data_IF_700847096063
#
_entry.id   IF_700847096063
#
_cell.length_a   1.000
_cell.length_b   1.000
_cell.length_c   1.000
_cell.angle_alpha   90.00
_cell.angle_beta   90.00
_cell.angle_gamma   90.00
#
_symmetry.space_group_name_H-M   'P 1'
#
loop_
_entity.id
_entity.type
_entity.pdbx_description
1 polymer ?
#
# COMPACT_ATOMS: atom_id res chain seq x y z
N UNK A 1 -20.86 18.03 -2.15
CA UNK A 1 -19.42 18.14 -1.86
C UNK A 1 -19.16 18.82 -0.47
N UNK A 2 -17.77 18.37 0.29
CA UNK A 2 -17.89 19.52 1.59
C UNK A 2 -15.93 19.33 1.39
N UNK A 3 -16.18 20.54 2.05
CA UNK A 3 -14.52 21.44 1.89
C UNK A 3 -14.21 21.61 2.96
N UNK A 4 -12.87 21.12 3.56
CA UNK A 4 -12.05 21.98 4.82
C UNK A 4 -10.45 21.93 4.26
N UNK A 5 -10.18 22.78 4.12
CA UNK A 5 -8.83 23.32 4.17
C UNK A 5 -8.03 24.32 4.34
N UNK A 6 -6.92 24.75 4.19
CA UNK A 6 -5.85 25.63 4.39
C UNK A 6 -6.02 26.61 3.34
N UNK A 7 -5.82 28.08 4.21
CA UNK A 7 -6.15 29.13 3.27
C UNK A 7 -4.94 30.25 3.36
N UNK A 8 -4.35 30.85 2.21
CA UNK A 8 -3.43 31.65 2.82
C UNK A 8 -4.09 33.03 2.71
N UNK A 9 -3.40 34.27 4.27
CA UNK A 9 -4.35 35.06 4.23
C UNK A 9 -4.33 36.37 3.08
N UNK A 10 -3.88 36.28 2.46
CA UNK A 10 -3.78 36.84 1.02
C UNK A 10 -4.81 36.83 0.28
N UNK A 11 -5.32 35.31 0.34
CA UNK A 11 -6.75 35.02 -0.57
C UNK A 11 -8.11 34.79 -0.28
N UNK A 12 -8.79 35.92 1.24
CA UNK A 12 -9.95 35.67 1.95
C UNK A 12 -10.20 37.14 1.51
N UNK A 13 -10.37 37.66 0.88
CA UNK A 13 -10.92 39.48 0.30
C UNK A 13 -12.22 39.19 1.05
N UNK A 14 -12.36 40.12 2.24
CA UNK A 14 -13.58 40.28 2.40
C UNK A 14 -13.78 40.02 4.23
N UNK A 15 -13.28 38.94 4.62
CA UNK A 15 -13.38 38.45 5.84
C UNK A 15 -12.48 38.91 6.37
N UNK A 16 -13.12 40.20 8.01
CA UNK A 16 -12.05 40.55 8.61
C UNK A 16 -12.18 39.57 10.12
N UNK A 17 -10.78 38.91 9.69
CA UNK A 17 -10.15 38.07 10.74
C UNK A 17 -9.01 38.38 11.49
N UNK A 18 -9.11 38.59 12.88
CA UNK A 18 -7.99 38.88 13.40
C UNK A 18 -6.82 38.61 12.76
N UNK A 19 -6.15 39.55 13.74
CA UNK A 19 -4.22 39.54 12.87
C UNK A 19 -3.62 38.54 13.93
N UNK A 20 -2.60 38.21 13.79
CA UNK A 20 -1.92 37.22 14.49
C UNK A 20 -1.52 37.74 15.28
N UNK A 21 -0.75 39.21 15.67
CA UNK A 21 -0.31 39.88 17.28
C UNK A 21 -1.53 40.11 17.97
N UNK A 22 -3.34 40.09 17.66
CA UNK A 22 -4.01 40.33 18.60
C UNK A 22 -4.04 38.57 19.36
N UNK A 23 -4.20 37.86 18.69
CA UNK A 23 -4.38 36.14 18.84
C UNK A 23 -3.16 35.93 19.56
N UNK A 24 -2.05 36.48 19.60
CA UNK A 24 -0.53 36.12 20.22
C UNK A 24 -0.91 36.43 21.72
N UNK A 25 -1.72 37.69 21.76
CA UNK A 25 -1.61 38.10 23.24
C UNK A 25 -2.98 37.51 24.04
N UNK A 26 -4.11 36.99 23.44
CA UNK A 26 -5.02 36.19 23.72
C UNK A 26 -4.66 34.26 24.20
N UNK A 27 -3.01 34.10 23.60
CA UNK A 27 -2.11 33.04 24.11
C UNK A 27 -2.58 31.92 22.81
N UNK A 28 -2.12 30.68 23.20
CA UNK A 28 -1.96 30.15 22.39
C UNK A 28 -3.19 29.19 22.57
N UNK A 29 -3.47 28.34 21.26
CA UNK A 29 -4.97 28.15 21.72
C UNK A 29 -5.97 28.96 21.04
N UNK A 30 -5.77 30.36 21.20
CA UNK A 30 -6.85 31.63 21.09
C UNK A 30 -7.11 31.28 19.60
N UNK A 31 -8.72 31.84 18.90
CA UNK A 31 -8.87 32.00 17.57
C UNK A 31 -10.13 33.12 17.20
N UNK A 32 -9.75 32.73 16.38
CA UNK A 32 -11.46 34.08 15.38
C UNK A 32 -11.57 33.36 14.75
N UNK A 33 -12.90 33.97 14.01
CA UNK A 33 -14.02 33.09 13.22
C UNK A 33 -14.81 34.49 12.59
N UNK A 34 -15.14 33.95 10.74
CA UNK A 34 -15.74 34.80 10.13
C UNK A 34 -16.89 33.57 9.14
N UNK A 35 -18.10 33.91 9.22
CA UNK A 35 -19.52 33.39 8.90
C UNK A 35 -19.73 34.12 7.36
N UNK A 36 -19.92 33.50 6.56
CA UNK A 36 -20.62 33.77 5.47
C UNK A 36 -22.13 33.18 4.93
N UNK A 37 -22.79 33.97 5.75
CA UNK A 37 -24.67 33.28 5.39
C UNK A 37 -24.98 32.47 3.73
N UNK A 38 -24.22 32.91 3.28
CA UNK A 38 -24.87 33.29 1.54
C UNK A 38 -24.51 31.38 1.24
N UNK A 39 -23.85 31.35 1.28
CA UNK A 39 -22.83 29.74 1.32
C UNK A 39 -22.37 28.55 2.23
N UNK A 40 -23.04 29.33 3.58
CA UNK A 40 -22.83 28.21 4.63
C UNK A 40 -20.95 28.19 5.04
N UNK A 41 -20.20 29.46 4.69
CA UNK A 41 -18.75 28.91 4.58
C UNK A 41 -18.43 29.26 5.93
N UNK A 42 -17.16 28.62 6.79
CA UNK A 42 -16.75 29.39 7.62
C UNK A 42 -15.45 29.02 7.32
N UNK A 43 -15.13 30.57 8.28
CA UNK A 43 -13.01 30.78 8.41
C UNK A 43 -13.19 31.11 9.59
N UNK A 44 -12.04 30.06 9.82
CA UNK A 44 -11.62 30.02 11.40
C UNK A 44 -9.91 30.59 11.49
N UNK A 45 -9.44 31.31 11.46
CA UNK A 45 -7.71 31.33 12.43
C UNK A 45 -7.91 30.68 13.70
N UNK A 46 -6.76 29.62 13.63
CA UNK A 46 -6.74 29.27 15.24
C UNK A 46 -5.36 29.73 15.23
N UNK A 47 -4.66 30.08 16.71
CA UNK A 47 -3.25 30.34 16.87
C UNK A 47 -2.53 28.85 17.36
N UNK A 48 -1.92 28.46 16.91
CA UNK A 48 -1.07 27.24 17.71
C UNK A 48 0.54 27.94 18.21
N UNK A 49 1.58 27.84 17.68
CA UNK A 49 3.13 27.82 17.52
C UNK A 49 3.05 29.29 16.12
N UNK A 50 1.78 29.06 15.05
CA UNK A 50 1.82 30.60 14.26
C UNK A 50 0.13 30.25 13.87
N UNK A 51 -0.43 30.88 13.86
CA UNK A 51 -1.83 31.34 12.91
C UNK A 51 -2.12 30.47 11.43
N UNK A 52 -2.96 29.53 11.55
CA UNK A 52 -3.18 28.81 10.55
C UNK A 52 -5.19 29.65 10.25
N UNK A 53 -4.58 29.77 9.14
CA UNK A 53 -6.32 29.97 8.40
C UNK A 53 -6.84 28.67 7.91
N UNK A 54 -8.44 28.62 8.49
CA UNK A 54 -9.18 27.17 7.89
C UNK A 54 -10.41 27.68 7.25
N UNK A 55 -11.17 26.74 6.38
CA UNK A 55 -12.31 27.30 5.43
C UNK A 55 -12.44 25.92 5.46
N UNK A 56 -14.15 26.13 5.98
CA UNK A 56 -14.92 24.73 6.01
C UNK A 56 -16.01 25.30 5.46
N UNK A 57 -17.24 24.52 4.39
CA UNK A 57 -18.66 24.11 4.41
C UNK A 57 -19.34 23.04 5.09
N UNK A 58 -19.02 22.94 5.93
CA UNK A 58 -19.33 21.76 7.33
C UNK A 58 -18.75 21.56 8.35
N UNK A 59 -17.83 21.70 8.87
CA UNK A 59 -17.28 21.86 10.32
C UNK A 59 -16.93 23.67 10.85
N UNK A 60 -17.20 23.52 11.99
CA UNK A 60 -17.04 25.24 12.41
C UNK A 60 -16.33 25.31 13.70
N UNK A 61 -16.65 25.84 14.60
CA UNK A 61 -16.15 25.92 16.19
C UNK A 61 -16.15 24.56 16.62
N UNK A 62 -17.91 24.54 17.05
CA UNK A 62 -18.25 23.68 18.04
C UNK A 62 -18.51 22.32 17.44
N UNK A 63 -18.34 21.24 18.41
CA UNK A 63 -17.72 21.28 19.85
C UNK A 63 -16.08 21.51 19.64
N UNK A 64 -15.62 22.47 20.47
CA UNK A 64 -14.69 22.47 21.28
C UNK A 64 -13.65 21.57 22.04
N UNK A 65 -12.62 21.02 21.74
CA UNK A 65 -11.71 19.88 22.29
C UNK A 65 -10.66 20.35 22.63
N UNK A 66 -9.78 20.00 23.89
CA UNK A 66 -8.42 20.06 23.93
C UNK A 66 -7.50 19.14 23.55
N UNK A 67 -6.18 19.86 22.95
CA UNK A 67 -5.07 18.88 22.73
C UNK A 67 -4.31 19.04 23.12
N UNK A 68 -3.30 17.64 23.56
CA UNK A 68 -2.13 17.94 24.23
C UNK A 68 -0.94 18.22 23.16
N UNK A 69 -0.10 19.13 23.43
CA UNK A 69 0.56 20.16 22.33
C UNK A 69 2.06 20.24 23.58
N UNK A 70 3.24 19.99 22.82
CA UNK A 70 4.56 20.22 23.43
C UNK A 70 4.58 22.11 23.31
N UNK A 71 5.07 22.65 24.25
CA UNK A 71 5.20 23.85 24.43
C UNK A 71 6.81 23.97 24.40
N UNK A 72 7.85 24.21 23.98
CA UNK A 72 9.28 24.35 23.80
C UNK A 72 9.76 25.98 24.89
N UNK A 73 8.82 26.44 25.42
CA UNK A 73 9.04 27.16 26.13
C UNK A 73 9.02 26.78 27.41
N UNK A 74 8.72 26.11 28.08
CA UNK A 74 8.13 24.76 29.08
C UNK A 74 9.16 23.62 29.08
N UNK A 75 9.55 23.09 28.11
CA UNK A 75 9.66 22.49 27.84
C UNK A 75 8.89 21.14 28.12
N UNK A 76 7.73 21.54 28.13
CA UNK A 76 6.53 20.20 28.87
C UNK A 76 5.20 20.37 27.81
N UNK A 77 4.50 19.37 27.38
CA UNK A 77 2.84 19.31 27.55
C UNK A 77 1.84 20.21 27.82
N UNK A 78 1.48 20.85 26.95
CA UNK A 78 0.05 22.06 27.65
C UNK A 78 -0.90 21.56 26.81
N UNK A 79 -2.07 21.71 27.41
CA UNK A 79 -3.42 21.63 27.05
C UNK A 79 -3.73 22.71 26.01
N UNK A 80 -4.21 22.48 24.85
CA UNK A 80 -4.51 23.66 24.26
C UNK A 80 -5.72 23.38 23.28
N UNK A 81 -6.98 24.37 23.71
CA UNK A 81 -8.15 24.35 23.20
C UNK A 81 -8.25 24.37 21.30
N UNK A 82 -8.39 23.78 20.96
CA UNK A 82 -8.55 23.70 19.46
C UNK A 82 -10.33 23.62 19.00
N UNK A 83 -10.74 24.38 18.05
CA UNK A 83 -12.11 24.30 17.15
C UNK A 83 -12.22 22.88 16.74
N UNK A 84 -13.10 22.49 16.52
CA UNK A 84 -14.03 21.08 15.59
C UNK A 84 -13.23 21.01 14.16
N UNK A 85 -13.21 22.20 13.69
CA UNK A 85 -12.31 22.41 12.23
C UNK A 85 -11.57 22.04 12.06
N UNK A 86 -10.09 22.60 13.05
CA UNK A 86 -8.67 21.99 13.02
C UNK A 86 -8.59 20.60 13.84
N UNK A 87 -9.69 20.10 14.49
CA UNK A 87 -9.73 18.91 14.66
C UNK A 87 -9.73 17.74 13.53
N UNK A 88 -10.94 18.37 12.48
CA UNK A 88 -11.36 17.56 11.42
C UNK A 88 -10.02 17.64 10.24
N UNK A 89 -9.62 19.05 10.25
CA UNK A 89 -8.53 18.90 9.14
C UNK A 89 -7.33 18.12 9.36
N UNK A 90 -6.99 18.05 10.39
CA UNK A 90 -5.49 17.40 10.72
C UNK A 90 -6.05 15.91 11.27
N UNK A 91 -7.01 15.53 11.17
CA UNK A 91 -7.77 14.03 10.72
C UNK A 91 -7.52 13.95 9.58
N UNK A 92 -7.70 14.36 8.62
CA UNK A 92 -7.70 13.87 7.03
C UNK A 92 -6.75 14.56 6.19
N UNK A 93 -6.04 16.03 6.82
CA UNK A 93 -4.72 16.39 6.09
C UNK A 93 -3.41 15.31 5.73
N UNK A 94 -3.50 13.99 6.22
CA UNK A 94 -2.45 13.21 5.81
C UNK A 94 -2.17 12.08 5.02
N UNK A 95 -3.58 12.17 4.26
CA UNK A 95 -3.33 10.97 3.31
C UNK A 95 -2.95 10.98 2.26
N UNK A 96 -2.98 12.08 1.58
CA UNK A 96 -1.64 12.10 0.69
C UNK A 96 0.00 12.05 1.16
N UNK A 97 0.22 12.64 2.36
CA UNK A 97 1.70 12.61 2.76
C UNK A 97 1.77 11.13 3.24
N UNK A 98 0.62 10.05 3.79
CA UNK A 98 0.71 9.03 4.01
C UNK A 98 1.28 7.92 2.77
N UNK A 99 0.53 8.54 1.88
CA UNK A 99 0.34 7.58 0.28
C UNK A 99 2.30 8.09 -0.05
N UNK A 100 2.33 9.01 -0.09
CA UNK A 100 4.07 9.36 -0.54
C UNK A 100 5.04 8.69 0.40
N UNK A 101 4.55 8.69 1.40
CA UNK A 101 5.47 8.12 2.36
C UNK A 101 5.55 6.64 2.73
N UNK A 102 4.97 5.73 1.70
CA UNK A 102 4.44 4.48 1.36
C UNK A 102 5.39 3.96 0.38
N UNK A 103 5.18 5.27 -0.89
CA UNK A 103 6.09 5.40 -1.89
C UNK A 103 7.46 5.54 -1.96
N UNK A 104 7.62 6.21 -1.05
CA UNK A 104 9.20 6.84 -1.13
C UNK A 104 10.03 5.83 -0.08
N UNK A 105 9.48 4.90 0.53
CA UNK A 105 9.65 3.88 1.48
C UNK A 105 10.58 2.90 0.45
N UNK A 106 9.97 2.23 -0.87
CA UNK A 106 10.14 0.76 -1.58
C UNK A 106 9.63 1.87 -3.06
N UNK A 107 10.41 3.22 -2.97
CA UNK A 107 11.18 3.61 -4.28
C UNK A 107 11.23 3.21 -5.13
N UNK A 108 10.78 2.81 -6.61
CA UNK A 108 11.50 2.12 -7.60
C UNK A 108 12.60 2.49 -8.15
N UNK A 109 13.88 2.27 -8.62
CA UNK A 109 14.71 3.27 -9.06
C UNK A 109 15.38 2.49 -10.05
N UNK A 110 14.57 3.43 -11.07
CA UNK A 110 14.69 3.09 -12.64
C UNK A 110 15.06 4.22 -13.30
N UNK A 111 16.40 4.07 -13.77
CA UNK A 111 16.88 5.33 -14.73
C UNK A 111 16.33 5.20 -16.09
N UNK A 112 15.48 6.17 -16.57
CA UNK A 112 15.00 6.18 -17.59
C UNK A 112 15.04 7.53 -18.71
N UNK A 113 15.13 7.13 -19.85
CA UNK A 113 15.52 8.71 -20.77
C UNK A 113 14.09 9.05 -21.09
N UNK A 114 12.68 8.04 -21.05
CA UNK A 114 11.52 8.16 -20.92
C UNK A 114 10.75 8.63 -20.02
N UNK A 115 9.73 9.60 -20.25
CA UNK A 115 9.40 10.09 -18.81
C UNK A 115 8.47 9.42 -18.63
N UNK A 116 7.22 8.91 -19.43
CA UNK A 116 6.18 8.17 -19.14
C UNK A 116 6.53 7.18 -18.27
N UNK A 117 7.87 6.38 -18.58
CA UNK A 117 8.43 5.28 -17.29
C UNK A 117 8.18 5.31 -16.18
N UNK A 118 8.25 6.63 -15.96
CA UNK A 118 8.25 7.10 -14.26
C UNK A 118 6.69 7.17 -14.21
N UNK A 119 5.69 7.71 -15.15
CA UNK A 119 4.58 7.72 -14.32
C UNK A 119 3.91 6.03 -14.65
N UNK A 120 4.05 5.42 -15.62
CA UNK A 120 3.87 3.85 -15.42
C UNK A 120 4.23 3.08 -13.73
N UNK A 121 5.84 4.10 -13.97
CA UNK A 121 5.56 2.54 -12.57
C UNK A 121 5.60 3.18 -11.42
N UNK A 122 5.41 4.86 -10.93
CA UNK A 122 4.65 5.19 -10.28
C UNK A 122 3.13 4.88 -9.98
N UNK A 123 2.58 4.66 -11.18
CA UNK A 123 0.76 4.05 -11.08
C UNK A 123 0.78 2.40 -10.81
N UNK A 124 1.95 2.10 -11.27
CA UNK A 124 1.84 0.54 -10.22
C UNK A 124 2.34 0.63 -9.14
N UNK A 125 3.33 1.26 -9.04
CA UNK A 125 3.81 1.12 -7.16
C UNK A 125 2.43 1.65 -6.16
N UNK A 126 1.31 2.58 -6.60
CA UNK A 126 0.19 3.40 -6.09
C UNK A 126 -0.78 1.98 -6.44
N UNK A 127 -0.93 1.69 -7.26
CA UNK A 127 -2.21 0.00 -7.21
C UNK A 127 -1.57 -0.79 -6.25
N UNK A 128 -0.07 -1.24 -6.05
CA UNK A 128 0.18 -2.03 -5.48
C UNK A 128 -0.02 -1.86 -3.81
N UNK A 129 0.04 -0.16 -3.42
CA UNK A 129 -0.50 0.34 -2.26
C UNK A 129 -1.62 0.15 -1.85
N UNK A 130 -2.25 0.15 -2.76
CA UNK A 130 -3.93 -0.20 -2.95
C UNK A 130 -4.00 -1.32 -2.51
N UNK A 131 -3.63 -1.82 -3.48
CA UNK A 131 -3.89 -3.36 -3.05
C UNK A 131 -3.64 -3.69 -1.63
N UNK A 132 -2.62 -3.24 -1.05
CA UNK A 132 -2.46 -3.87 0.34
C UNK A 132 -3.08 -3.36 1.35
N UNK A 133 -3.60 -2.48 0.67
CA UNK A 133 -4.49 -1.19 1.72
C UNK A 133 -6.34 -2.11 1.75
N UNK A 134 -6.03 -2.30 0.61
CA UNK A 134 -7.41 -2.91 0.53
C UNK A 134 -7.74 -4.52 1.26
N UNK A 135 -6.16 -5.40 1.39
CA UNK A 135 -5.82 -6.40 1.73
C UNK A 135 -6.37 -6.57 3.08
N UNK A 136 -5.34 -5.57 3.41
CA UNK A 136 -5.48 -5.13 5.45
C UNK A 136 -6.82 -4.78 5.82
N UNK A 137 -7.57 -4.02 5.08
CA UNK A 137 -9.01 -3.66 5.49
C UNK A 137 -9.95 -5.26 5.36
N UNK A 138 -9.59 -6.04 4.13
CA UNK A 138 -10.38 -6.97 4.34
C UNK A 138 -10.39 -7.81 5.30
N UNK A 139 -8.98 -8.15 6.14
CA UNK A 139 -8.07 -9.08 7.13
C UNK A 139 -8.45 -8.42 8.19
N UNK A 140 -9.11 -7.14 8.81
CA UNK A 140 -9.41 -7.09 9.69
C UNK A 140 -11.19 -7.41 9.84
N UNK A 141 -11.67 -6.83 8.26
CA UNK A 141 -13.23 -7.42 8.71
C UNK A 141 -13.42 -8.99 8.93
N UNK A 142 -12.33 -9.90 7.91
CA UNK A 142 -12.50 -11.06 8.78
C UNK A 142 -11.93 -11.51 9.94
N UNK A 143 -11.51 -10.53 10.60
CA UNK A 143 -11.27 -11.00 12.04
C UNK A 143 -10.01 -12.13 12.31
N UNK A 144 -9.10 -12.01 11.63
CA UNK A 144 -8.26 -12.97 11.50
C UNK A 144 -7.08 -12.11 12.84
N UNK A 145 -5.80 -13.41 13.02
CA UNK A 145 -5.18 -12.82 14.11
C UNK A 145 -3.74 -11.91 13.45
N UNK A 146 -3.62 -10.46 13.49
CA UNK A 146 -2.71 -9.90 13.45
C UNK A 146 -1.56 -10.51 12.75
N UNK A 147 -0.94 -11.22 14.04
CA UNK A 147 0.80 -12.08 13.80
C UNK A 147 0.17 -12.46 12.09
N UNK A 148 -0.69 -12.86 11.62
CA UNK A 148 -0.35 -13.56 10.65
C UNK A 148 -0.70 -12.32 9.47
N UNK A 149 -0.84 -11.08 9.26
CA UNK A 149 -1.02 -10.17 8.75
C UNK A 149 -0.15 -10.06 7.74
N UNK A 150 0.27 -9.76 6.47
CA UNK A 150 1.38 -10.53 5.96
C UNK A 150 1.71 -8.29 6.04
N UNK A 151 2.92 -7.91 6.16
CA UNK A 151 3.44 -7.09 6.16
C UNK A 151 4.07 -6.55 4.53
N UNK A 152 3.58 -5.28 4.32
CA UNK A 152 3.62 -4.83 2.92
C UNK A 152 4.78 -5.57 2.03
N UNK A 153 6.00 -5.69 2.47
CA UNK A 153 7.17 -6.61 1.95
C UNK A 153 6.62 -7.85 1.31
N UNK A 154 6.12 -8.46 2.05
CA UNK A 154 6.10 -9.81 1.95
C UNK A 154 4.81 -9.99 0.89
N UNK A 155 3.70 -8.86 1.14
CA UNK A 155 2.31 -8.72 -0.14
C UNK A 155 2.73 -8.69 -1.47
N UNK A 156 3.62 -7.75 -1.16
CA UNK A 156 4.76 -7.32 -2.74
C UNK A 156 5.37 -8.34 -3.79
N UNK A 157 6.16 -9.17 -2.55
CA UNK A 157 6.79 -10.20 -2.90
C UNK A 157 5.83 -11.47 -3.81
N UNK A 158 4.50 -11.46 -2.87
CA UNK A 158 3.48 -12.39 -3.69
C UNK A 158 3.13 -12.06 -4.62
N UNK A 159 2.94 -10.80 -4.60
CA UNK A 159 2.13 -10.08 -5.97
C UNK A 159 2.94 -10.17 -7.12
N UNK A 160 4.74 -9.74 -6.83
CA UNK A 160 5.27 -10.43 -7.80
C UNK A 160 5.70 -11.84 -8.33
N UNK A 161 5.94 -12.53 -7.17
CA UNK A 161 5.78 -14.42 -8.20
C UNK A 161 4.76 -14.67 -8.81
N UNK A 162 3.61 -14.19 -8.30
CA UNK A 162 2.35 -14.32 -8.98
C UNK A 162 1.98 -14.10 -9.98
N UNK A 163 2.76 -12.79 -10.84
CA UNK A 163 2.58 -11.88 -11.83
C UNK A 163 3.66 -12.81 -12.74
N UNK A 164 4.97 -12.88 -12.06
CA UNK A 164 6.04 -13.40 -12.70
C UNK A 164 5.86 -15.41 -12.72
N UNK A 165 5.22 -15.81 -12.43
CA UNK A 165 5.04 -17.55 -12.62
C UNK A 165 4.17 -17.83 -13.54
N UNK A 166 3.37 -16.95 -13.95
CA UNK A 166 2.43 -17.02 -15.10
C UNK A 166 2.63 -16.69 -16.16
N UNK A 167 4.17 -16.17 -16.16
CA UNK A 167 4.65 -15.72 -17.62
C UNK A 167 5.64 -17.10 -17.43
N UNK A 168 4.85 -17.98 -18.34
CA UNK A 168 6.06 -19.02 -19.42
C UNK A 168 7.00 -18.78 -19.67
N UNK A 169 8.11 -18.84 -19.04
CA UNK A 169 9.65 -18.59 -20.11
C UNK A 169 9.63 -19.09 -21.92
N UNK A 170 8.59 -18.39 -22.21
CA UNK A 170 9.28 -18.36 -23.90
C UNK A 170 10.66 -17.82 -23.58
N UNK A 171 11.57 -19.10 -24.37
CA UNK A 171 13.17 -18.43 -24.76
C UNK A 171 12.66 -17.44 -25.58
N UNK A 172 13.62 -16.52 -24.88
CA UNK A 172 13.82 -15.15 -25.65
C UNK A 172 15.38 -15.12 -26.09
N UNK A 173 15.21 -15.16 -27.89
CA UNK A 173 16.62 -15.59 -28.06
C UNK A 173 16.50 -16.31 -29.62
N UNK A 174 17.64 -15.96 -30.57
CA UNK A 174 17.72 -16.71 -31.76
C UNK A 174 18.53 -18.05 -31.01
N UNK A 175 18.16 -18.98 -31.27
CA UNK A 175 18.91 -20.16 -30.52
C UNK A 175 20.25 -20.12 -31.40
N UNK A 176 21.55 -20.28 -30.04
CA UNK A 176 22.86 -20.11 -30.69
C UNK A 176 23.20 -21.51 -31.27
N UNK A 177 24.34 -21.12 -32.68
CA UNK A 177 24.51 -22.47 -33.80
C UNK A 177 25.88 -22.32 -32.74
N UNK A 178 26.35 -21.74 -32.01
CA UNK A 178 27.45 -22.30 -31.28
C UNK A 178 27.73 -23.47 -30.17
N UNK A 179 28.84 -24.58 -30.77
CA UNK A 179 28.95 -25.57 -30.86
C UNK A 179 29.67 -25.51 -29.28
N UNK A 180 29.56 -26.62 -28.25
CA UNK A 180 30.01 -26.54 -27.30
C UNK A 180 31.36 -26.79 -26.76
N UNK A 181 32.07 -25.69 -26.78
CA UNK A 181 33.10 -25.51 -25.77
C UNK A 181 33.11 -25.41 -24.58
N UNK A 182 34.03 -25.96 -23.84
CA UNK A 182 33.93 -26.29 -22.23
C UNK A 182 33.74 -25.14 -21.63
N UNK A 183 32.95 -24.30 -21.31
CA UNK A 183 32.99 -23.47 -20.33
C UNK A 183 32.93 -24.06 -19.09
N UNK A 184 33.29 -23.95 -17.86
CA UNK A 184 33.16 -24.62 -16.23
C UNK A 184 32.13 -23.78 -16.16
N UNK A 185 31.31 -24.44 -15.79
CA UNK A 185 29.70 -23.55 -15.93
C UNK A 185 30.06 -23.62 -14.02
N UNK A 186 30.16 -22.70 -13.44
CA UNK A 186 30.51 -23.22 -11.85
C UNK A 186 28.99 -23.55 -11.72
N UNK A 187 28.82 -24.48 -10.69
CA UNK A 187 27.46 -24.74 -10.42
C UNK A 187 26.33 -24.03 -10.18
N UNK A 188 25.37 -23.65 -11.01
CA UNK A 188 24.41 -22.24 -10.24
C UNK A 188 24.39 -23.17 -9.09
N UNK A 189 24.27 -21.90 -7.78
CA UNK A 189 23.20 -22.79 -6.86
C UNK A 189 22.20 -23.74 -6.60
N UNK A 190 22.01 -24.56 -6.45
CA UNK A 190 20.52 -25.41 -6.61
C UNK A 190 19.68 -24.36 -6.49
N UNK A 191 18.91 -23.57 -7.17
CA UNK A 191 17.62 -22.89 -6.60
C UNK A 191 16.08 -24.23 -6.37
N UNK A 192 16.49 -23.83 -5.17
CA UNK A 192 15.05 -24.31 -4.38
C UNK A 192 13.89 -23.63 -5.13
N UNK A 193 13.67 -24.74 -6.05
CA UNK A 193 12.14 -24.56 -6.94
C UNK A 193 11.28 -24.31 -5.65
N UNK A 194 10.66 -23.25 -5.07
CA UNK A 194 9.72 -22.48 -4.23
C UNK A 194 8.65 -22.78 -5.37
N UNK A 195 7.46 -23.71 -4.64
CA UNK A 195 6.51 -24.01 -5.48
C UNK A 195 5.71 -22.80 -5.86
N UNK A 196 4.42 -22.73 -6.74
CA UNK A 196 3.68 -21.26 -6.63
C UNK A 196 3.29 -20.79 -5.57
N UNK A 197 2.61 -19.33 -5.27
CA UNK A 197 2.76 -18.77 -4.35
C UNK A 197 1.18 -19.42 -4.10
N UNK A 198 0.56 -19.62 -3.14
CA UNK A 198 -0.97 -20.13 -2.59
C UNK A 198 -2.26 -19.63 -3.47
N UNK A 199 -1.85 -18.32 -3.70
CA UNK A 199 -3.09 -17.73 -4.32
C UNK A 199 -3.27 -17.92 -6.24
N UNK A 200 -1.73 -18.59 -6.47
CA UNK A 200 -2.17 -19.04 -8.10
C UNK A 200 -2.18 -20.85 -8.00
N UNK A 201 -1.69 -21.45 -6.45
CA UNK A 201 -1.94 -22.43 -6.34
C UNK A 201 -3.50 -23.48 -6.21
N UNK A 202 -4.37 -22.33 -5.54
CA UNK A 202 -5.83 -22.41 -5.24
C UNK A 202 -6.59 -21.62 -5.58
N UNK A 203 -6.48 -21.14 -6.89
CA UNK A 203 -7.23 -20.49 -7.51
C UNK A 203 -8.20 -20.97 -8.50
N UNK A 204 -8.42 -22.66 -8.05
CA UNK A 204 -9.02 -23.36 -9.08
C UNK A 204 -9.41 -22.83 -10.37
N UNK A 205 -8.39 -22.49 -11.04
CA UNK A 205 -8.10 -22.26 -12.63
C UNK A 205 -7.05 -22.54 -13.43
N UNK A 206 -7.06 -23.16 -14.32
CA UNK A 206 -6.43 -23.61 -15.27
C UNK A 206 -5.26 -24.92 -14.76
N UNK A 207 -5.20 -25.79 -13.87
CA UNK A 207 -5.08 -26.08 -12.70
C UNK A 207 -4.78 -27.87 -13.86
N UNK A 208 -3.79 -28.16 -14.60
CA UNK A 208 -4.27 -29.27 -15.47
C UNK A 208 -3.31 -30.60 -15.69
N UNK A 209 -3.48 -31.24 -14.98
CA UNK A 209 -2.63 -32.76 -15.09
C UNK A 209 -2.22 -32.96 -16.27
N UNK A 210 -0.70 -33.03 -16.79
CA UNK A 210 -0.53 -33.63 -18.04
C UNK A 210 0.69 -34.41 -17.53
N UNK A 211 1.03 -35.84 -18.66
CA UNK A 211 1.87 -36.57 -18.46
C UNK A 211 3.42 -36.05 -19.15
N UNK A 212 4.55 -36.49 -18.29
CA UNK A 212 5.62 -36.27 -18.44
C UNK A 212 6.19 -37.31 -18.69
N UNK A 213 7.16 -37.64 -19.39
CA UNK A 213 7.97 -38.79 -19.65
C UNK A 213 9.06 -39.33 -18.45
N UNK A 214 9.43 -38.33 -17.54
CA UNK A 214 10.16 -38.02 -16.41
C UNK A 214 9.37 -38.66 -15.67
N UNK A 215 9.79 -39.49 -14.76
CA UNK A 215 8.82 -39.71 -13.25
C UNK A 215 9.80 -39.18 -12.37
N UNK A 216 8.65 -38.57 -11.52
CA UNK A 216 9.19 -37.71 -10.28
C UNK A 216 8.53 -37.15 -8.82
N UNK A 217 9.32 -37.22 -7.81
CA UNK A 217 8.69 -37.44 -6.12
C UNK A 217 7.45 -36.70 -6.20
N UNK A 218 6.48 -36.91 -6.04
CA UNK A 218 5.26 -36.37 -5.28
C UNK A 218 5.52 -35.44 -4.66
N UNK A 219 4.85 -33.87 -4.62
CA UNK A 219 5.25 -32.54 -4.07
C UNK A 219 4.39 -32.68 -2.94
N UNK A 220 3.41 -33.40 -2.92
CA UNK A 220 2.46 -33.48 -1.39
C UNK A 220 2.52 -34.76 -0.68
N UNK A 221 2.59 -35.75 -1.26
CA UNK A 221 3.21 -36.79 -0.56
C UNK A 221 4.37 -37.16 0.14
N UNK A 222 5.75 -36.85 -0.45
CA UNK A 222 6.65 -36.92 -0.63
C UNK A 222 7.44 -38.18 -0.89
N UNK A 223 6.62 -39.73 -0.83
CA UNK A 223 7.05 -40.65 -1.20
C UNK A 223 7.19 -41.56 -2.55
N UNK A 224 5.67 -41.37 -3.54
CA UNK A 224 5.79 -41.85 -4.42
C UNK A 224 6.14 -41.41 -5.60
N UNK A 225 6.66 -41.74 -6.97
CA UNK A 225 6.87 -40.88 -8.05
C UNK A 225 5.58 -41.14 -9.20
N UNK A 226 5.26 -39.74 -9.14
CA UNK A 226 4.41 -40.00 -10.35
C UNK A 226 4.88 -39.32 -12.11
N UNK A 227 4.25 -39.20 -13.09
CA UNK A 227 4.49 -38.88 -14.11
C UNK A 227 3.22 -37.85 -14.12
N UNK A 228 2.44 -37.75 -13.30
CA UNK A 228 1.51 -36.27 -13.76
C UNK A 228 2.02 -35.29 -13.03
N UNK A 229 1.83 -34.00 -14.18
CA UNK A 229 2.77 -32.94 -13.27
C UNK A 229 1.51 -31.84 -13.58
N UNK A 230 1.45 -30.69 -12.61
CA UNK A 230 0.29 -29.88 -13.13
C UNK A 230 0.73 -28.53 -14.02
N UNK A 231 0.57 -28.71 -15.41
CA UNK A 231 1.19 -27.68 -16.22
C UNK A 231 1.34 -26.07 -15.56
N UNK A 232 0.15 -25.38 -14.44
CA UNK A 232 0.67 -24.17 -14.28
C UNK A 232 1.33 -23.74 -12.89
N UNK A 233 1.26 -25.08 -12.17
CA UNK A 233 2.34 -25.27 -10.99
C UNK A 233 3.53 -25.45 -10.84
N UNK A 234 3.69 -26.66 -12.36
CA UNK A 234 4.89 -27.51 -12.20
C UNK A 234 5.50 -28.02 -11.19
N UNK A 235 4.73 -28.61 -10.78
CA UNK A 235 4.88 -29.85 -9.93
C UNK A 235 4.21 -30.92 -9.72
N UNK A 236 5.00 -31.91 -9.43
CA UNK A 236 4.26 -33.29 -9.71
C UNK A 236 3.95 -33.80 -8.30
N UNK A 237 2.75 -34.37 -8.69
CA UNK A 237 1.56 -35.04 -7.97
C UNK A 237 1.10 -36.20 -8.46
N UNK A 238 0.43 -36.82 -7.14
CA UNK A 238 0.07 -37.82 -7.32
C UNK A 238 -1.51 -37.70 -8.15
N UNK A 239 -1.62 -38.71 -9.34
CA UNK A 239 -3.24 -38.72 -9.83
C UNK A 239 -3.81 -39.85 -10.34
N UNK A 240 -4.28 -40.70 -9.33
CA UNK A 240 -4.41 -42.19 -9.28
C UNK A 240 -5.55 -42.75 -8.63
N UNK A 241 -6.37 -43.78 -9.15
CA UNK A 241 -7.81 -44.16 -8.19
C UNK A 241 -7.18 -44.04 -6.75
N UNK A 242 -6.59 -44.59 -5.93
CA UNK A 242 -6.28 -44.85 -5.11
C UNK A 242 -6.02 -43.31 -4.31
N UNK A 243 -5.07 -42.51 -4.85
CA UNK A 243 -4.72 -41.76 -4.43
C UNK A 243 -4.91 -39.99 -5.45
N UNK A 244 -5.42 -39.60 -5.04
CA UNK A 244 -5.74 -37.70 -5.77
C UNK A 244 -5.16 -36.86 -4.94
N UNK A 245 -3.53 -36.82 -4.82
CA UNK A 245 -2.65 -35.93 -4.47
C UNK A 245 -3.22 -34.65 -5.39
N UNK A 246 -3.21 -34.47 -6.50
CA UNK A 246 -3.88 -33.62 -7.26
C UNK A 246 -4.85 -32.33 -6.76
N UNK A 247 -6.29 -33.17 -6.40
CA UNK A 247 -6.85 -32.42 -5.91
C UNK A 247 -6.60 -31.69 -4.67
N UNK A 248 -6.45 -32.31 -3.82
CA UNK A 248 -5.64 -32.07 -2.29
C UNK A 248 -4.67 -31.03 -2.65
N UNK A 249 -3.47 -30.97 -3.59
CA UNK A 249 -2.68 -29.82 -3.21
C UNK A 249 -2.99 -28.20 -3.97
N UNK A 250 -4.44 -28.15 -4.83
CA UNK A 250 -4.56 -27.44 -5.51
C UNK A 250 -6.21 -26.84 -4.39
N UNK A 251 -6.70 -27.50 -3.86
CA UNK A 251 -7.75 -27.25 -2.74
C UNK A 251 -7.07 -26.48 -1.12
#
# INVERSE_FOLDING_TARGET
MHYVGTVRKNRISGCRLEDEKKLRKEGRGAYDHCVEDSHNIIAVRWLDNKAVTLLSTYTGIEPTDTVRRWDSAVKDHREVERPAIIKAYNKFMGGIDLMDSYLAKYRFRLKSRRWYMYLFWHTLMMAIVNAWLVYRREYKLLQLPEKSMMKRQVFQSHVASALVGRMVARPRGRPSLEDVRDVIVKPQPRKVRKGPVDDVRKDAYAHWPVKVQKRGRCKLCAVNNTNTLCEKCNVRLCFVEERNCFKSYHV
#
